data_IF_111877204370
#
_entry.id   IF_111877204370
#
_cell.length_a   1.000
_cell.length_b   1.000
_cell.length_c   1.000
_cell.angle_alpha   90.00
_cell.angle_beta   90.00
_cell.angle_gamma   90.00
#
_symmetry.space_group_name_H-M   'P 1'
#
loop_
_entity.id
_entity.type
_entity.pdbx_description
1 polymer ?
#
# COMPACT_ATOMS: atom_id res chain seq x y z
N UNK A 1 15.62 -20.61 -19.62
CA UNK A 1 15.76 -21.18 -18.25
C UNK A 1 15.02 -19.55 -17.58
N UNK A 2 13.72 -19.80 -16.71
CA UNK A 2 13.31 -19.32 -15.94
C UNK A 2 14.71 -18.12 -14.72
N UNK A 3 14.80 -17.00 -14.96
CA UNK A 3 16.04 -16.67 -14.31
C UNK A 3 15.26 -16.77 -12.75
N UNK A 4 16.61 -17.46 -11.82
CA UNK A 4 16.06 -17.71 -10.65
C UNK A 4 16.76 -16.38 -9.59
N UNK A 5 15.06 -16.01 -8.93
CA UNK A 5 15.09 -14.55 -8.28
C UNK A 5 16.36 -15.09 -6.63
N UNK A 6 16.23 -13.88 -6.37
CA UNK A 6 17.05 -14.10 -5.38
C UNK A 6 16.99 -14.06 -4.39
N UNK A 7 16.96 -14.90 -2.84
CA UNK A 7 16.46 -15.26 -1.83
C UNK A 7 16.88 -14.09 -0.99
N UNK A 8 16.12 -12.87 -0.79
CA UNK A 8 16.76 -11.60 -0.18
C UNK A 8 15.97 -11.92 1.42
N UNK A 9 14.84 -12.92 1.32
CA UNK A 9 14.29 -12.38 2.80
C UNK A 9 13.80 -11.63 3.17
N UNK A 10 13.06 -10.86 1.91
CA UNK A 10 12.26 -9.67 1.87
C UNK A 10 11.29 -10.11 2.55
N UNK A 11 10.04 -9.40 3.20
CA UNK A 11 9.03 -9.07 3.50
C UNK A 11 7.45 -9.00 2.77
N UNK A 12 6.81 -8.96 2.95
CA UNK A 12 5.86 -8.54 2.41
C UNK A 12 5.99 -6.57 2.79
N UNK A 13 4.89 -5.74 1.87
CA UNK A 13 4.89 -4.43 2.42
C UNK A 13 4.91 -4.38 4.10
N UNK A 14 6.22 -3.80 4.41
CA UNK A 14 6.27 -3.63 6.23
C UNK A 14 5.44 -2.71 6.64
N UNK A 15 5.75 -0.88 6.12
CA UNK A 15 5.23 0.33 6.48
C UNK A 15 4.70 0.81 5.43
N UNK A 16 3.69 1.69 5.33
CA UNK A 16 3.06 3.26 4.25
C UNK A 16 3.74 3.87 5.07
N UNK A 17 4.36 4.83 4.69
CA UNK A 17 5.51 6.24 4.88
C UNK A 17 4.16 7.24 4.39
N UNK A 18 3.37 7.97 5.55
CA UNK A 18 2.63 9.10 5.34
C UNK A 18 2.85 10.53 6.41
N UNK A 19 2.89 11.23 5.37
CA UNK A 19 3.36 12.56 5.74
C UNK A 19 2.43 13.39 6.31
N UNK A 20 2.45 14.07 7.27
CA UNK A 20 0.82 14.85 7.63
C UNK A 20 1.46 16.11 8.30
N UNK A 21 0.34 16.88 7.95
CA UNK A 21 0.58 18.37 8.85
C UNK A 21 0.38 18.12 10.50
N UNK A 22 -0.66 17.77 10.63
CA UNK A 22 -1.48 17.23 12.42
C UNK A 22 -1.52 16.05 12.98
N UNK A 23 -0.30 15.85 13.50
CA UNK A 23 -0.17 14.21 14.22
C UNK A 23 -1.59 14.12 14.89
N UNK A 24 -2.02 14.70 15.51
CA UNK A 24 -3.63 14.77 16.38
C UNK A 24 -4.64 14.28 16.21
N UNK A 25 -4.41 14.58 14.65
CA UNK A 25 -5.52 14.56 13.84
C UNK A 25 -5.73 13.07 13.18
N UNK A 26 -4.14 12.45 12.65
CA UNK A 26 -3.76 11.50 11.92
C UNK A 26 -3.95 10.41 12.59
N UNK A 27 -3.29 10.54 14.28
CA UNK A 27 -3.31 9.12 14.87
C UNK A 27 -4.93 9.48 15.23
N UNK A 28 -5.83 9.99 15.53
CA UNK A 28 -7.15 10.46 16.08
C UNK A 28 -7.62 9.34 14.52
N UNK A 29 -8.00 9.95 13.17
CA UNK A 29 -8.05 9.56 12.03
C UNK A 29 -7.91 7.57 12.00
N UNK A 30 -6.80 7.71 12.46
CA UNK A 30 -6.44 6.09 12.00
C UNK A 30 -6.44 5.11 12.99
N UNK A 31 -6.69 6.45 14.09
CA UNK A 31 -7.34 5.20 15.66
C UNK A 31 -8.77 4.48 15.34
N UNK A 32 -9.64 5.65 14.71
CA UNK A 32 -11.21 4.32 14.10
C UNK A 32 -10.92 3.31 13.52
N UNK A 33 -9.73 3.11 12.43
CA UNK A 33 -9.32 2.32 12.07
C UNK A 33 -8.95 1.02 12.45
N UNK A 34 -8.44 1.28 13.81
CA UNK A 34 -7.45 0.50 14.89
C UNK A 34 -6.50 0.80 14.90
N UNK A 35 -5.86 1.37 14.29
CA UNK A 35 -4.38 1.72 14.35
C UNK A 35 -4.02 2.72 15.71
N UNK A 36 -2.90 1.91 16.43
CA UNK A 36 -2.37 2.52 17.59
C UNK A 36 -0.94 3.08 17.29
N UNK A 37 -0.53 4.13 18.05
CA UNK A 37 0.77 4.23 18.22
C UNK A 37 1.63 3.40 18.93
N UNK A 38 2.48 2.70 18.51
CA UNK A 38 3.76 1.99 19.46
C UNK A 38 5.46 2.12 19.99
N UNK A 39 5.58 3.47 18.60
CA UNK A 39 6.75 3.67 18.71
C UNK A 39 6.78 5.06 18.14
N UNK A 40 7.65 6.06 18.69
CA UNK A 40 7.31 7.50 18.51
C UNK A 40 9.35 7.98 18.18
N UNK A 41 9.47 8.94 17.91
CA UNK A 41 10.79 9.29 17.81
C UNK A 41 10.74 11.25 17.17
N UNK A 42 11.73 11.98 17.31
CA UNK A 42 11.86 13.15 16.44
C UNK A 42 13.31 13.01 15.90
N UNK A 43 14.26 13.83 14.96
CA UNK A 43 14.98 13.82 14.54
C UNK A 43 15.18 15.31 14.59
N UNK A 44 16.56 15.87 14.54
CA UNK A 44 16.67 16.94 13.78
C UNK A 44 16.89 16.99 12.47
N UNK A 45 16.59 18.40 11.74
CA UNK A 45 16.96 18.92 10.77
C UNK A 45 18.18 18.21 9.56
N UNK A 46 19.39 18.47 10.24
CA UNK A 46 21.17 17.66 9.86
C UNK A 46 20.47 16.39 10.08
N UNK A 47 19.80 15.78 10.68
CA UNK A 47 19.71 14.33 10.64
C UNK A 47 18.89 13.90 9.71
N UNK A 48 17.59 14.26 9.91
CA UNK A 48 16.89 14.19 8.17
C UNK A 48 17.39 14.46 7.24
N UNK A 49 18.35 15.58 6.89
CA UNK A 49 19.03 15.65 6.05
C UNK A 49 20.04 14.28 5.54
N UNK A 50 20.81 13.90 6.35
CA UNK A 50 21.75 13.05 6.28
C UNK A 50 20.63 11.60 6.11
N UNK A 51 19.79 11.42 6.90
CA UNK A 51 18.61 10.69 6.32
C UNK A 51 17.83 10.39 5.23
N UNK A 52 17.12 11.36 5.04
CA UNK A 52 16.34 11.76 3.45
C UNK A 52 16.57 12.55 2.72
N UNK A 53 17.74 13.41 2.58
CA UNK A 53 18.25 14.57 1.85
C UNK A 53 16.95 15.89 1.81
N UNK A 54 16.07 15.84 3.41
CA UNK A 54 15.43 16.73 3.73
C UNK A 54 15.58 17.54 4.78
N UNK A 55 16.47 18.79 4.55
CA UNK A 55 16.38 19.88 5.07
C UNK A 55 15.11 20.17 6.61
N UNK A 56 14.55 19.32 6.91
CA UNK A 56 13.10 19.81 8.05
C UNK A 56 13.39 18.94 8.93
N UNK A 57 13.35 19.48 10.10
CA UNK A 57 13.24 18.06 11.59
C UNK A 57 12.07 17.38 11.24
N UNK A 58 12.17 16.42 12.00
CA UNK A 58 10.88 14.91 11.30
C UNK A 58 10.38 14.64 12.90
N UNK A 59 9.26 14.50 13.16
CA UNK A 59 8.75 13.64 14.13
C UNK A 59 7.97 12.14 13.41
N UNK A 60 8.40 11.25 13.89
CA UNK A 60 7.80 10.14 13.16
C UNK A 60 7.04 9.29 14.54
N UNK A 61 5.81 8.69 14.24
CA UNK A 61 4.78 7.68 15.09
C UNK A 61 5.20 6.33 14.39
N UNK A 62 5.16 5.29 14.84
CA UNK A 62 4.58 3.97 14.12
C UNK A 62 3.52 3.60 14.62
N UNK A 63 2.70 3.16 14.45
CA UNK A 63 1.32 2.70 14.11
C UNK A 63 1.05 1.23 13.63
N UNK A 64 0.37 0.76 14.57
CA UNK A 64 -0.20 -0.74 14.30
C UNK A 64 -1.46 -1.25 14.37
N UNK A 65 -2.04 -2.25 13.02
CA UNK A 65 -2.98 -2.21 13.57
C UNK A 65 -3.15 -4.02 14.20
N UNK A 66 -3.92 -3.78 15.90
CA UNK A 66 -4.26 -5.51 16.33
C UNK A 66 -3.13 -5.57 16.59
N UNK A 67 -2.54 -6.36 16.31
CA UNK A 67 -1.14 -7.49 16.92
C UNK A 67 -0.47 -7.36 15.89
N UNK A 68 -0.66 -7.24 14.34
CA UNK A 68 0.13 -7.67 13.46
C UNK A 68 1.39 -6.41 12.68
N UNK A 69 2.81 -7.38 13.31
CA UNK A 69 3.49 -6.47 14.09
C UNK A 69 4.66 -6.65 12.46
N UNK A 70 4.22 -7.24 11.45
CA UNK A 70 5.36 -8.04 10.49
C UNK A 70 4.52 -7.34 9.40
N UNK A 71 4.08 -6.53 8.83
CA UNK A 71 3.23 -6.33 7.47
C UNK A 71 1.92 -5.41 7.51
N UNK A 72 1.96 -4.37 7.12
CA UNK A 72 0.65 -3.32 6.64
C UNK A 72 0.89 -2.61 7.94
N UNK A 73 1.60 -1.98 8.65
CA UNK A 73 1.78 -0.88 9.46
C UNK A 73 1.31 0.15 9.17
N UNK A 74 1.68 1.48 9.71
CA UNK A 74 1.06 3.11 9.13
C UNK A 74 2.79 3.55 9.80
N UNK A 75 3.54 4.22 9.30
CA UNK A 75 4.05 5.58 9.61
C UNK A 75 3.56 6.40 9.09
N UNK A 76 3.35 7.66 10.33
CA UNK A 76 3.40 8.99 10.32
C UNK A 76 4.35 10.00 10.32
N UNK A 77 5.10 10.62 9.39
CA UNK A 77 5.90 11.57 9.91
C UNK A 77 5.19 12.74 9.43
N UNK A 78 5.94 14.00 10.73
CA UNK A 78 5.90 15.34 10.08
C UNK A 78 6.85 16.00 10.45
N UNK A 79 7.00 16.50 9.32
CA UNK A 79 7.66 17.37 8.87
C UNK A 79 7.75 19.35 9.55
N UNK A 80 8.69 19.62 10.16
CA UNK A 80 8.88 21.11 10.59
C UNK A 80 8.49 22.43 9.63
N UNK A 81 8.73 21.84 8.08
CA UNK A 81 8.87 22.19 7.20
C UNK A 81 8.84 21.20 5.71
N UNK A 82 7.47 20.93 5.60
CA UNK A 82 7.38 19.86 4.17
C UNK A 82 7.80 20.61 2.97
N UNK A 83 8.48 19.51 2.04
CA UNK A 83 9.01 20.50 0.77
C UNK A 83 7.55 20.59 -0.06
N UNK A 84 6.34 19.90 0.16
CA UNK A 84 5.10 20.69 -0.57
C UNK A 84 3.93 20.00 -0.25
N UNK A 85 3.03 20.32 -0.92
CA UNK A 85 1.63 19.54 -0.38
C UNK A 85 1.53 18.15 -1.11
N UNK A 86 2.22 17.70 -1.38
CA UNK A 86 2.05 15.93 -1.98
C UNK A 86 1.30 16.07 -3.51
N UNK A 87 0.65 14.93 -3.72
CA UNK A 87 -0.17 14.98 -4.65
C UNK A 87 -1.74 15.31 -4.68
N UNK A 88 -1.88 15.47 -3.13
CA UNK A 88 -3.01 16.11 -2.58
C UNK A 88 -4.07 15.71 -3.06
N UNK A 89 -5.58 15.83 -3.24
CA UNK A 89 -7.20 15.61 -3.92
C UNK A 89 -6.88 15.94 -5.35
N UNK A 90 -6.82 14.21 -5.73
CA UNK A 90 -7.14 14.31 -7.52
C UNK A 90 -8.12 13.35 -7.81
N UNK A 91 -8.07 13.40 -9.45
CA UNK A 91 -8.63 12.56 -10.03
C UNK A 91 -8.33 10.89 -9.90
N UNK A 92 -8.89 10.18 -10.13
CA UNK A 92 -8.09 8.70 -10.29
C UNK A 92 -7.60 8.27 -10.75
N UNK A 93 -6.53 7.66 -10.45
CA UNK A 93 -5.47 7.23 -11.95
C UNK A 93 -4.36 8.67 -11.97
N UNK A 94 -4.57 9.76 -10.85
CA UNK A 94 -3.65 11.12 -10.92
C UNK A 94 -2.02 10.10 -10.78
N UNK A 95 -1.11 10.18 -11.61
CA UNK A 95 0.12 10.39 -11.93
C UNK A 95 0.81 10.67 -10.44
N UNK A 96 1.39 9.58 -10.07
CA UNK A 96 2.38 9.84 -8.20
C UNK A 96 1.18 9.62 -7.53
N UNK A 97 -0.12 9.40 -7.81
CA UNK A 97 -1.24 8.72 -6.21
C UNK A 97 -0.66 7.19 -5.76
N UNK A 98 -0.87 6.89 -4.57
CA UNK A 98 -0.60 5.99 -4.09
C UNK A 98 -2.13 5.61 -3.37
N UNK A 99 -2.42 4.20 -2.83
CA UNK A 99 -3.54 3.58 -2.05
C UNK A 99 -2.98 2.88 -1.37
N UNK A 100 -3.66 2.76 -0.08
CA UNK A 100 -3.22 1.41 0.89
C UNK A 100 -4.47 0.73 0.95
N UNK A 101 -4.92 -0.38 1.01
CA UNK A 101 -5.93 -1.20 1.19
C UNK A 101 -6.27 -2.01 1.96
N UNK A 102 -7.25 -1.90 2.82
CA UNK A 102 -7.81 -2.80 4.09
C UNK A 102 -9.16 -3.49 3.64
N UNK A 103 -8.75 -4.93 4.67
CA UNK A 103 -10.39 -5.46 4.47
C UNK A 103 -11.26 -4.57 5.66
N UNK A 104 -12.54 -4.90 5.43
CA UNK A 104 -13.62 -4.55 6.54
C UNK A 104 -14.61 -5.48 6.30
N UNK A 105 -15.13 -5.52 7.69
CA UNK A 105 -16.32 -6.67 8.16
C UNK A 105 -17.87 -5.27 7.75
N UNK A 106 -17.54 -4.35 7.00
CA UNK A 106 -18.33 -3.20 7.36
C UNK A 106 -18.17 -2.40 6.22
N UNK A 107 -18.48 -2.35 4.71
CA UNK A 107 -17.97 -1.64 3.63
C UNK A 107 -18.82 -0.77 3.47
N UNK A 108 -19.99 -0.49 3.93
CA UNK A 108 -21.28 -0.08 3.92
C UNK A 108 -21.51 0.96 4.83
N UNK A 109 -20.77 0.56 5.84
CA UNK A 109 -20.51 1.57 7.02
C UNK A 109 -19.41 2.86 6.71
N UNK A 110 -18.87 2.35 5.45
CA UNK A 110 -17.48 3.17 5.60
C UNK A 110 -17.78 4.28 4.03
N UNK A 111 -18.48 3.04 2.88
CA UNK A 111 -19.48 3.94 1.94
C UNK A 111 -20.28 5.28 2.59
N UNK A 112 -21.19 5.11 3.79
CA UNK A 112 -21.91 5.73 4.51
C UNK A 112 -21.13 7.27 4.73
N UNK A 113 -19.99 7.07 5.46
CA UNK A 113 -19.36 8.15 6.24
C UNK A 113 -18.54 9.06 5.10
N UNK A 114 -18.05 8.35 4.53
CA UNK A 114 -17.57 9.17 3.09
C UNK A 114 -18.27 9.78 2.36
N UNK A 115 -20.14 9.30 2.16
CA UNK A 115 -20.55 10.01 0.81
C UNK A 115 -21.22 11.36 1.86
N UNK A 116 -21.56 10.86 3.45
CA UNK A 116 -22.46 11.75 4.03
C UNK A 116 -20.87 13.58 4.04
N UNK A 117 -19.48 12.66 4.74
CA UNK A 117 -18.37 14.12 4.31
C UNK A 117 -18.11 14.54 3.18
N UNK A 118 -18.29 13.63 2.07
CA UNK A 118 -18.63 14.28 0.54
C UNK A 118 -19.77 15.45 0.04
N UNK A 119 -21.28 15.00 1.08
CA UNK A 119 -22.27 16.22 0.87
C UNK A 119 -22.08 16.94 1.53
N UNK A 120 -21.44 17.04 2.28
CA UNK A 120 -20.79 17.70 3.54
C UNK A 120 -19.38 18.76 2.78
N UNK A 121 -19.38 18.86 1.56
CA UNK A 121 -18.61 19.50 0.97
C UNK A 121 -17.18 19.24 1.30
N UNK A 122 -16.42 18.26 1.74
CA UNK A 122 -15.22 18.14 2.50
C UNK A 122 -15.10 16.59 1.25
N UNK A 123 -13.42 16.89 0.58
CA UNK A 123 -12.49 16.47 -0.11
C UNK A 123 -12.68 15.46 -0.38
N UNK A 124 -13.25 14.39 0.13
CA UNK A 124 -13.85 12.62 -0.35
C UNK A 124 -14.76 12.23 -1.22
N UNK A 125 -14.30 11.37 -2.15
CA UNK A 125 -14.54 10.78 -3.21
C UNK A 125 -14.69 9.44 -3.05
N UNK A 126 -15.84 8.69 -2.56
CA UNK A 126 -16.00 7.29 -2.32
C UNK A 126 -16.50 7.18 -3.55
N UNK A 127 -16.00 5.93 -3.98
CA UNK A 127 -16.98 4.64 -5.40
C UNK A 127 -17.84 4.19 -4.54
N UNK A 128 -18.94 3.77 -5.07
CA UNK A 128 -19.94 3.01 -4.78
C UNK A 128 -19.18 1.50 -4.40
N UNK A 129 -19.55 0.81 -3.28
CA UNK A 129 -19.03 -0.51 -3.00
C UNK A 129 -19.60 -2.15 -3.98
N UNK A 130 -18.85 -2.24 -5.09
CA UNK A 130 -19.20 -3.19 -5.90
C UNK A 130 -18.63 -4.81 -5.47
N UNK A 131 -19.81 -5.83 -6.25
CA UNK A 131 -19.56 -6.85 -5.68
C UNK A 131 -18.78 -7.88 -7.01
N UNK A 132 -17.94 -9.01 -6.69
CA UNK A 132 -17.17 -9.69 -7.83
C UNK A 132 -16.96 -10.78 -7.74
N UNK A 133 -16.79 -11.86 -8.40
CA UNK A 133 -16.07 -13.36 -7.98
C UNK A 133 -14.70 -12.94 -8.67
N UNK A 134 -13.81 -12.64 -8.07
CA UNK A 134 -12.34 -12.69 -8.75
C UNK A 134 -11.38 -13.50 -8.81
N UNK A 135 -12.04 -14.55 -8.07
CA UNK A 135 -11.56 -15.75 -8.18
C UNK A 135 -12.22 -17.20 -8.68
N UNK A 136 -14.00 -16.58 -9.50
CA UNK A 136 -14.40 -17.55 -9.93
C UNK A 136 -14.96 -18.64 -9.36
N UNK A 137 -15.33 -18.28 -7.98
CA UNK A 137 -15.31 -19.34 -6.78
C UNK A 137 -16.87 -19.95 -7.22
N UNK A 138 -17.55 -19.15 -7.47
CA UNK A 138 -19.37 -19.55 -7.55
C UNK A 138 -19.26 -20.49 -8.82
N UNK A 139 -20.66 -21.33 -8.75
CA UNK A 139 -21.17 -22.16 -10.01
C UNK A 139 -22.26 -21.68 -10.18
N UNK A 140 -22.41 -20.53 -11.65
CA UNK A 140 -23.93 -19.65 -11.58
C UNK A 140 -24.89 -20.29 -11.47
N UNK A 141 -24.94 -21.65 -12.38
CA UNK A 141 -26.49 -22.52 -11.94
C UNK A 141 -26.40 -23.60 -10.70
N UNK A 142 -25.94 -23.21 -9.66
CA UNK A 142 -25.69 -23.27 -8.51
C UNK A 142 -26.02 -22.45 -6.73
N UNK A 143 -26.46 -21.43 -7.66
CA UNK A 143 -26.36 -19.67 -6.75
C UNK A 143 -27.86 -19.93 -6.65
N UNK A 144 -28.64 -20.45 -5.10
CA UNK A 144 -29.47 -20.03 -4.02
C UNK A 144 -29.54 -19.49 -2.85
N UNK A 145 -30.65 -19.18 -2.48
CA UNK A 145 -30.78 -18.67 -1.26
C UNK A 145 -29.78 -20.04 -0.07
N UNK A 146 -29.85 -20.93 0.03
CA UNK A 146 -28.82 -22.21 0.71
C UNK A 146 -27.91 -22.05 0.06
N UNK A 147 -27.46 -22.11 -0.83
CA UNK A 147 -26.18 -21.97 -1.50
C UNK A 147 -25.70 -20.64 -2.39
N UNK A 148 -25.36 -19.79 -1.58
CA UNK A 148 -24.81 -17.87 -1.58
C UNK A 148 -23.76 -17.73 -1.99
N UNK A 149 -23.44 -16.64 -2.71
CA UNK A 149 -22.57 -16.77 -3.31
C UNK A 149 -21.46 -16.08 -2.85
N UNK A 150 -20.10 -16.50 -3.11
CA UNK A 150 -18.62 -16.42 -2.46
C UNK A 150 -18.40 -14.99 -3.43
N UNK A 151 -18.30 -14.17 -2.44
CA UNK A 151 -17.68 -12.89 -3.20
C UNK A 151 -16.97 -12.04 -2.37
N UNK A 152 -16.55 -11.33 -3.53
CA UNK A 152 -15.59 -10.08 -2.39
C UNK A 152 -16.30 -8.85 -2.91
N UNK A 153 -16.73 -7.32 -2.38
CA UNK A 153 -16.98 -6.29 -2.37
C UNK A 153 -16.02 -4.98 -2.27
N UNK A 154 -15.67 -4.07 -3.01
CA UNK A 154 -14.44 -3.42 -3.21
C UNK A 154 -15.25 -1.88 -2.88
N UNK A 155 -14.20 -0.95 -2.85
CA UNK A 155 -15.24 0.58 -2.97
C UNK A 155 -13.47 1.64 -3.03
N UNK A 156 -13.20 2.47 -3.59
CA UNK A 156 -12.17 3.46 -3.24
C UNK A 156 -12.97 4.25 -1.97
N UNK A 157 -11.96 5.38 -1.59
CA UNK A 157 -12.29 6.57 -0.61
C UNK A 157 -11.08 7.40 -1.54
N UNK A 158 -11.00 8.13 -2.27
CA UNK A 158 -9.78 9.53 -2.86
C UNK A 158 -10.39 10.47 -1.94
N UNK A 159 -9.23 10.86 -1.32
CA UNK A 159 -9.49 11.56 -0.95
C UNK A 159 -8.39 12.43 -0.14
N UNK A 160 -8.17 14.05 -0.03
CA UNK A 160 -6.89 14.75 -0.14
C UNK A 160 -5.74 14.37 1.42
N UNK A 161 -6.65 13.64 2.20
CA UNK A 161 -5.28 13.61 3.56
C UNK A 161 -5.35 12.00 3.22
N UNK A 162 -5.87 11.01 2.87
CA UNK A 162 -5.19 9.74 2.09
C UNK A 162 -6.53 9.27 1.72
N UNK A 163 -5.90 8.36 0.60
CA UNK A 163 -6.58 7.33 -0.38
C UNK A 163 -6.70 6.18 0.19
N UNK A 164 -7.63 5.55 0.42
CA UNK A 164 -8.17 4.14 0.58
C UNK A 164 -8.84 3.13 -0.01
N UNK A 165 -8.49 1.80 -0.47
CA UNK A 165 -9.19 1.17 -0.98
C UNK A 165 -9.64 0.15 0.10
N UNK A 166 -11.11 -0.27 0.26
CA UNK A 166 -11.89 -1.02 1.13
C UNK A 166 -12.38 -2.49 0.45
N UNK A 167 -12.09 -3.42 1.46
CA UNK A 167 -12.43 -4.90 0.35
C UNK A 167 -13.40 -5.36 1.55
N UNK A 168 -14.04 -6.37 1.12
CA UNK A 168 -15.20 -7.25 2.18
C UNK A 168 -15.61 -8.42 1.61
N UNK A 169 -14.94 -9.48 2.35
CA UNK A 169 -15.44 -11.24 2.08
C UNK A 169 -16.81 -11.96 2.32
N UNK A 170 -17.25 -12.40 1.90
CA UNK A 170 -18.54 -13.35 1.80
C UNK A 170 -18.18 -14.70 1.39
N UNK A 171 -18.48 -15.74 2.28
CA UNK A 171 -18.39 -16.70 1.94
C UNK A 171 -17.29 -17.36 1.89
N UNK A 172 -16.18 -16.63 2.35
CA UNK A 172 -14.41 -17.20 2.42
C UNK A 172 -13.58 -15.90 3.20
N UNK A 173 -12.53 -16.44 4.03
CA UNK A 173 -11.21 -15.95 4.39
C UNK A 173 -10.04 -16.07 3.69
N UNK A 174 -8.80 -15.79 3.80
CA UNK A 174 -7.56 -15.86 3.51
C UNK A 174 -7.04 -15.36 4.54
N UNK A 175 -6.35 -16.74 5.14
CA UNK A 175 -6.06 -16.87 6.86
C UNK A 175 -4.26 -15.60 6.68
N UNK A 176 -3.90 -14.45 7.07
CA UNK A 176 -3.23 -13.81 7.42
C UNK A 176 -3.33 -12.39 6.59
N UNK A 177 -4.39 -12.49 5.62
CA UNK A 177 -4.80 -11.47 4.68
C UNK A 177 -6.12 -10.75 5.28
N UNK A 178 -5.03 -9.41 5.84
CA UNK A 178 -6.49 -8.48 6.82
C UNK A 178 -7.25 -9.19 7.98
N UNK A 179 -5.95 -8.93 8.74
CA UNK A 179 -7.16 -10.07 10.48
C UNK A 179 -7.62 -8.49 10.83
N UNK A 180 -9.25 -8.98 10.97
CA UNK A 180 -9.97 -7.61 11.63
C UNK A 180 -9.41 -7.85 13.66
N UNK A 181 -9.01 -7.11 14.19
CA UNK A 181 -9.07 -6.93 15.64
C UNK A 181 -10.57 -6.46 16.12
N UNK A 182 -11.28 -7.16 17.19
CA UNK A 182 -12.65 -7.55 17.62
C UNK A 182 -12.31 -6.06 18.39
N UNK A 183 -11.55 -5.14 18.66
CA UNK A 183 -11.50 -4.10 19.24
C UNK A 183 -11.48 -2.84 18.29
N UNK A 184 -11.60 -3.23 16.78
CA UNK A 184 -11.59 -2.12 15.67
C UNK A 184 -12.56 -1.03 15.37
N UNK A 185 -12.74 -0.11 15.77
CA UNK A 185 -14.20 0.96 15.39
C UNK A 185 -14.67 0.99 14.07
N UNK A 186 -13.96 0.94 13.30
CA UNK A 186 -14.35 0.81 12.04
C UNK A 186 -14.48 -0.94 11.22
N UNK A 187 -13.94 -2.11 12.07
CA UNK A 187 -14.41 -3.48 11.61
C UNK A 187 -12.96 -3.49 10.93
N UNK A 188 -12.08 -2.77 10.64
CA UNK A 188 -11.12 -2.84 9.62
C UNK A 188 -9.70 -3.45 10.31
N UNK A 189 -8.94 -4.12 9.13
CA UNK A 189 -7.69 -4.62 9.38
C UNK A 189 -6.32 -3.65 9.45
N UNK A 190 -5.11 -4.42 8.92
CA UNK A 190 -4.22 -3.68 9.53
C UNK A 190 -4.07 -3.28 7.12
N UNK A 191 -3.22 -2.81 6.93
CA UNK A 191 -3.11 -2.73 5.52
C UNK A 191 -2.55 -3.87 4.64
N UNK A 192 -3.64 -4.19 3.78
CA UNK A 192 -3.21 -5.40 3.26
C UNK A 192 -2.46 -5.41 1.66
N UNK A 193 -2.44 -4.36 0.99
CA UNK A 193 -1.83 -3.86 -0.20
C UNK A 193 -2.02 -2.89 -0.74
N UNK A 194 -0.90 -2.16 -1.40
CA UNK A 194 -1.00 -0.86 -1.83
C UNK A 194 -0.72 -0.47 -3.18
N UNK A 195 -1.34 0.28 -3.76
CA UNK A 195 -1.43 0.44 -5.52
C UNK A 195 -0.87 1.70 -5.49
N UNK A 196 -0.03 1.38 -6.84
CA UNK A 196 0.89 2.96 -7.29
C UNK A 196 0.11 3.29 -8.71
N UNK A 197 0.50 4.50 -8.82
CA UNK A 197 0.28 5.28 -10.08
C UNK A 197 1.52 5.95 -10.80
N UNK A 198 2.33 5.35 -11.84
CA UNK A 198 3.54 5.76 -11.85
C UNK A 198 3.37 6.53 -13.28
N UNK A 199 4.65 7.45 -13.91
CA UNK A 199 4.89 7.50 -14.90
C UNK A 199 6.03 6.98 -15.37
N UNK A 200 5.85 5.99 -15.91
CA UNK A 200 7.09 5.01 -16.85
C UNK A 200 6.12 4.98 -18.32
N UNK A 201 7.49 4.87 -19.07
CA UNK A 201 7.54 3.90 -20.42
C UNK A 201 7.21 2.53 -20.61
N UNK A 202 7.45 1.79 -19.70
CA UNK A 202 6.92 0.24 -19.36
C UNK A 202 7.11 -0.14 -17.70
N UNK A 203 6.47 -1.08 -17.37
CA UNK A 203 6.38 -1.79 -16.31
C UNK A 203 7.63 -2.61 -16.09
N UNK A 204 8.72 -2.86 -17.02
CA UNK A 204 10.30 -2.98 -16.89
C UNK A 204 10.92 -2.10 -15.84
N UNK A 205 10.46 -0.79 -15.90
CA UNK A 205 11.30 0.64 -14.87
C UNK A 205 11.28 -0.51 -13.45
N UNK A 206 10.28 -1.08 -12.92
CA UNK A 206 9.83 -1.92 -11.78
C UNK A 206 10.28 -2.91 -11.88
N UNK A 207 11.05 -3.99 -12.85
CA UNK A 207 11.02 -4.90 -12.57
C UNK A 207 12.36 -4.90 -11.39
N UNK A 208 12.92 -4.68 -11.03
CA UNK A 208 13.77 -4.47 -9.84
C UNK A 208 13.37 -5.11 -8.32
N UNK A 209 12.32 -5.19 -8.42
CA UNK A 209 11.15 -5.38 -7.31
C UNK A 209 11.27 -7.35 -7.17
N UNK A 210 11.53 -7.39 -8.77
CA UNK A 210 11.81 -9.34 -8.90
C UNK A 210 13.14 -9.28 -8.53
N UNK A 211 14.20 -8.86 -9.54
CA UNK A 211 15.42 -9.03 -9.94
C UNK A 211 16.33 -8.49 -8.79
N UNK A 212 16.45 -7.45 -7.69
CA UNK A 212 16.93 -7.33 -6.93
C UNK A 212 16.38 -7.27 -4.97
N UNK A 213 14.79 -7.21 -5.45
CA UNK A 213 14.25 -7.76 -3.66
C UNK A 213 13.82 -8.98 -3.89
N UNK A 214 13.74 -10.13 -4.91
CA UNK A 214 13.37 -10.83 -4.94
C UNK A 214 11.75 -11.49 -5.11
N UNK A 215 11.15 -10.24 -5.22
CA UNK A 215 9.45 -10.27 -5.14
C UNK A 215 9.31 -10.97 -6.09
N UNK A 216 8.34 -12.02 -6.19
CA UNK A 216 7.55 -12.82 -6.73
C UNK A 216 6.23 -11.72 -7.90
N UNK A 217 6.55 -11.74 -9.24
CA UNK A 217 5.30 -11.43 -10.28
C UNK A 217 3.98 -12.20 -10.15
N UNK A 218 3.15 -11.60 -9.66
CA UNK A 218 1.45 -12.42 -9.88
C UNK A 218 1.81 -12.89 -11.34
N UNK A 219 1.87 -12.37 -12.18
CA UNK A 219 2.16 -12.30 -13.90
C UNK A 219 2.86 -11.86 -14.77
N UNK A 220 2.69 -11.62 -16.13
CA UNK A 220 3.61 -10.70 -16.87
C UNK A 220 2.76 -9.07 -16.90
N UNK A 221 3.49 -8.55 -17.20
CA UNK A 221 2.70 -7.04 -16.97
C UNK A 221 1.77 -7.09 -18.26
N UNK A 222 -0.19 -6.85 -17.94
CA UNK A 222 -0.85 -6.87 -18.62
C UNK A 222 -1.77 -5.05 -19.00
N UNK A 223 -2.43 -5.43 -19.82
CA UNK A 223 -3.54 -4.07 -19.96
C UNK A 223 -4.83 -4.46 -19.41
N UNK A 224 -5.29 -3.56 -18.49
CA UNK A 224 -6.45 -4.18 -18.04
C UNK A 224 -7.25 -2.39 -18.31
N UNK A 225 -8.48 -2.85 -17.82
CA UNK A 225 -9.61 -1.54 -18.87
C UNK A 225 -10.92 -1.74 -17.95
N UNK A 226 -12.14 -1.24 -18.59
CA UNK A 226 -13.27 -0.92 -18.30
C UNK A 226 -13.83 -1.99 -18.48
N UNK A 227 -13.38 -3.23 -18.78
CA UNK A 227 -14.11 -4.23 -19.07
C UNK A 227 -14.43 -5.07 -17.61
N UNK A 228 -13.22 -4.71 -16.93
CA UNK A 228 -13.23 -5.24 -15.59
C UNK A 228 -14.15 -4.66 -14.76
N UNK A 229 -15.16 -5.46 -14.14
CA UNK A 229 -16.35 -5.12 -13.20
C UNK A 229 -15.91 -4.17 -12.30
N UNK A 230 -15.25 -5.18 -11.48
CA UNK A 230 -14.64 -3.99 -10.14
C UNK A 230 -13.36 -3.14 -10.44
N UNK A 231 -12.60 -3.17 -11.07
CA UNK A 231 -11.21 -2.31 -11.40
C UNK A 231 -12.15 -1.12 -12.47
N UNK A 232 -13.28 -1.50 -12.95
CA UNK A 232 -13.89 0.08 -13.76
C UNK A 232 -14.44 0.63 -12.60
N UNK A 233 -14.94 0.15 -11.69
CA UNK A 233 -16.07 1.15 -10.92
C UNK A 233 -15.04 1.29 -9.24
N UNK A 234 -14.13 0.94 -9.37
CA UNK A 234 -12.87 1.40 -7.93
C UNK A 234 -12.20 2.53 -8.77
N UNK A 235 -11.59 2.51 -10.36
CA UNK A 235 -10.78 3.82 -11.20
C UNK A 235 -11.39 4.26 -11.70
N UNK A 236 -12.73 4.59 -11.42
CA UNK A 236 -14.11 5.09 -12.35
C UNK A 236 -13.33 5.69 -13.37
N UNK A 237 -13.34 4.28 -14.41
CA UNK A 237 -13.26 3.94 -15.81
C UNK A 237 -13.71 4.55 -17.00
N UNK A 238 -13.57 5.69 -17.47
CA UNK A 238 -14.41 5.57 -18.72
C UNK A 238 -14.53 4.43 -19.78
N UNK A 239 -15.45 4.30 -20.76
CA UNK A 239 -16.04 3.58 -21.87
C UNK A 239 -14.39 3.56 -22.49
N UNK A 240 -13.95 2.23 -22.78
CA UNK A 240 -12.74 2.48 -23.48
C UNK A 240 -11.28 2.57 -23.16
N UNK A 241 -11.07 3.06 -21.56
CA UNK A 241 -10.19 3.42 -21.22
C UNK A 241 -9.61 2.05 -20.14
N UNK A 242 -7.50 2.62 -20.03
CA UNK A 242 -7.13 1.20 -20.18
C UNK A 242 -5.91 1.60 -19.41
N UNK A 243 -5.37 0.82 -18.48
CA UNK A 243 -3.96 0.71 -18.18
C UNK A 243 -3.41 -0.13 -17.84
N UNK A 244 -1.83 -0.24 -17.85
CA UNK A 244 -1.01 -1.32 -17.75
C UNK A 244 -0.89 -1.79 -16.08
N UNK A 245 -0.91 -2.89 -15.83
CA UNK A 245 -0.82 -3.38 -14.71
C UNK A 245 -0.01 -4.78 -14.23
N UNK A 246 1.00 -4.35 -13.18
CA UNK A 246 1.33 -5.80 -12.82
C UNK A 246 1.82 -5.97 -11.46
N UNK A 247 1.23 -6.99 -10.63
CA UNK A 247 1.31 -6.95 -9.18
C UNK A 247 2.42 -7.81 -8.65
N UNK A 248 2.77 -7.85 -7.86
CA UNK A 248 4.35 -8.30 -6.89
C UNK A 248 3.95 -8.69 -5.34
N UNK A 249 4.24 -9.70 -4.97
CA UNK A 249 4.19 -10.57 -3.49
C UNK A 249 5.19 -11.25 -3.17
N UNK A 250 5.67 -10.51 -2.14
CA UNK A 250 7.03 -11.55 -1.16
C UNK A 250 6.75 -12.63 -1.17
N UNK A 251 8.01 -13.83 -1.67
CA UNK A 251 7.63 -15.04 -1.39
C UNK A 251 7.99 -15.37 0.46
N UNK A 252 8.18 -14.42 1.30
CA UNK A 252 8.03 -14.36 2.67
C UNK A 252 7.20 -13.98 3.56
N UNK A 253 5.81 -13.26 2.85
CA UNK A 253 4.44 -13.11 3.49
C UNK A 253 3.62 -12.49 2.22
N UNK A 254 2.47 -13.24 2.12
CA UNK A 254 1.08 -13.37 0.97
C UNK A 254 0.41 -11.80 1.17
N UNK A 255 0.74 -11.01 2.45
CA UNK A 255 0.28 -10.12 3.11
C UNK A 255 1.37 -8.77 2.67
N UNK A 256 1.10 -7.41 2.16
CA UNK A 256 1.71 -5.85 1.86
C UNK A 256 2.34 -6.61 0.44
N UNK A 257 1.19 -6.67 -0.09
CA UNK A 257 1.57 -6.87 -2.18
C UNK A 257 1.43 -5.46 -2.45
N UNK A 258 2.15 -5.35 -4.09
CA UNK A 258 2.25 -4.31 -5.00
C UNK A 258 1.88 -4.61 -5.79
N UNK A 259 0.72 -3.35 -5.82
CA UNK A 259 -0.43 -3.53 -7.48
C UNK A 259 0.45 -1.91 -8.37
N UNK A 260 1.00 -2.59 -9.76
CA UNK A 260 1.81 -0.78 -10.08
C UNK A 260 0.91 -0.48 -11.46
N UNK A 261 0.25 0.41 -11.67
CA UNK A 261 -0.44 0.80 -12.44
C UNK A 261 0.32 1.98 -13.99
N UNK A 262 -0.08 2.04 -14.83
CA UNK A 262 0.60 2.90 -15.66
C UNK A 262 -0.76 3.18 -16.83
N UNK A 263 -1.26 4.51 -16.29
CA UNK A 263 -2.31 4.76 -17.10
C UNK A 263 -2.45 5.15 -18.48
N UNK A 264 -3.10 4.68 -19.20
CA UNK A 264 -2.63 4.98 -20.92
C UNK A 264 -3.51 6.08 -21.64
N UNK A 265 -4.35 6.35 -21.08
CA UNK A 265 -4.99 7.90 -21.11
C UNK A 265 -4.48 8.74 -20.32
N UNK A 266 -4.78 10.38 -21.01
CA UNK A 266 -4.45 11.32 -19.93
C UNK A 266 -4.96 11.27 -18.76
N UNK A 267 -4.13 11.55 -18.02
CA UNK A 267 -4.21 11.65 -16.45
C UNK A 267 -3.31 13.20 -16.17
N UNK A 268 -3.56 14.13 -14.90
CA UNK A 268 -3.18 15.16 -14.35
C UNK A 268 -1.62 13.86 -13.71
N UNK A 269 -0.37 14.47 -14.25
CA UNK A 269 0.65 14.65 -14.06
C UNK A 269 1.42 15.09 -12.44
N UNK A 270 1.27 14.41 -11.32
CA UNK A 270 1.65 14.70 -10.12
C UNK A 270 2.97 14.41 -9.61
N UNK A 271 3.88 13.60 -10.48
CA UNK A 271 5.10 13.04 -9.91
C UNK A 271 6.15 13.59 -9.37
N UNK A 272 6.14 15.17 -9.55
CA UNK A 272 7.07 15.86 -9.17
C UNK A 272 6.57 15.62 -7.20
N UNK A 273 5.53 15.29 -6.84
CA UNK A 273 4.87 15.79 -5.76
C UNK A 273 5.12 14.61 -4.75
N UNK A 274 5.43 13.41 -5.16
CA UNK A 274 5.28 12.15 -4.68
C UNK A 274 6.71 11.61 -4.05
N UNK A 275 7.67 12.98 -4.00
CA UNK A 275 8.98 12.65 -3.10
C UNK A 275 8.90 12.75 -1.70
N UNK A 276 9.70 11.97 -1.04
CA UNK A 276 10.28 12.15 0.52
C UNK A 276 10.60 13.39 0.59
N UNK A 277 9.90 14.14 1.55
CA UNK A 277 9.96 15.08 2.34
C UNK A 277 8.38 16.31 1.37
N UNK A 278 7.40 15.77 0.98
CA UNK A 278 6.27 15.86 0.73
C UNK A 278 5.11 15.18 1.23
N UNK A 279 4.07 15.73 1.47
CA UNK A 279 2.84 15.46 2.08
C UNK A 279 2.13 14.16 1.29
N UNK A 280 1.55 13.39 2.39
CA UNK A 280 0.70 12.27 1.66
C UNK A 280 1.51 10.92 1.81
N UNK A 281 1.51 10.02 1.24
CA UNK A 281 2.13 8.37 0.92
C UNK A 281 3.55 8.75 0.33
N UNK A 282 4.58 8.80 0.76
CA UNK A 282 6.05 9.31 -0.10
C UNK A 282 6.80 7.96 0.15
N UNK A 283 7.18 7.45 0.92
CA UNK A 283 7.92 6.61 0.95
C UNK A 283 7.25 4.75 1.85
N UNK A 284 7.62 3.58 1.24
CA UNK A 284 7.14 2.44 1.72
C UNK A 284 8.11 1.86 2.05
N UNK A 285 8.48 0.71 3.29
CA UNK A 285 9.35 0.10 3.99
C UNK A 285 9.21 -1.35 3.81
N UNK A 286 9.93 -1.54 3.27
CA UNK A 286 9.98 -3.66 3.95
C UNK A 286 11.01 -3.71 5.00
N UNK A 287 11.08 -4.87 5.34
CA UNK A 287 11.93 -5.39 6.68
C UNK A 287 12.60 -6.33 6.00
N UNK A 288 13.89 -7.07 5.94
CA UNK A 288 14.87 -8.16 5.97
C UNK A 288 15.69 -8.15 6.82
N UNK A 289 15.85 -10.07 7.19
CA UNK A 289 17.28 -10.54 8.25
C UNK A 289 18.88 -10.22 7.37
N UNK A 290 18.36 -10.07 5.70
CA UNK A 290 19.72 -10.12 5.07
C UNK A 290 19.94 -8.52 4.33
N UNK A 291 19.99 -8.01 5.20
CA UNK A 291 20.45 -5.92 4.92
C UNK A 291 21.23 -6.04 3.65
N UNK A 292 22.58 -6.34 4.16
CA UNK A 292 23.82 -5.68 3.54
C UNK A 292 23.48 -6.66 2.66
N UNK A 293 22.84 -8.12 1.78
CA UNK A 293 22.65 -8.56 0.60
C UNK A 293 21.71 -7.59 0.15
N UNK A 294 20.96 -7.45 0.32
CA UNK A 294 20.18 -6.50 -0.38
C UNK A 294 20.27 -5.02 -0.93
N UNK A 295 21.42 -4.20 -0.11
CA UNK A 295 21.78 -3.35 -0.25
C UNK A 295 22.81 -4.01 -1.73
N UNK A 296 23.33 -4.40 -1.34
CA UNK A 296 24.51 -5.01 -2.31
C UNK A 296 23.93 -4.75 -3.62
N UNK A 297 22.95 -5.76 -3.78
CA UNK A 297 22.80 -5.71 -5.41
C UNK A 297 21.37 -4.34 -5.69
N UNK A 298 21.12 -3.42 -4.35
CA UNK A 298 20.37 -2.63 -5.32
C UNK A 298 21.55 -1.31 -5.66
N UNK A 299 22.82 -1.00 -4.80
CA UNK A 299 23.97 -1.28 -5.18
C UNK A 299 24.56 -1.08 -6.97
N UNK A 300 24.31 -2.23 -7.34
CA UNK A 300 24.65 -2.95 -8.69
C UNK A 300 23.53 -2.66 -9.83
N UNK A 301 22.26 -2.71 -9.49
CA UNK A 301 21.33 -2.36 -10.29
C UNK A 301 21.38 -0.30 -10.97
N UNK A 302 21.57 -0.26 -11.93
CA UNK A 302 22.32 0.99 -12.25
C UNK A 302 20.46 1.89 -12.68
N UNK A 303 19.52 1.89 -12.30
CA UNK A 303 18.25 2.02 -12.36
C UNK A 303 17.96 2.86 -10.64
N UNK A 304 18.72 2.28 -9.73
CA UNK A 304 18.51 2.72 -8.42
C UNK A 304 19.19 3.41 -8.05
N UNK A 305 19.28 4.68 -7.44
CA UNK A 305 19.60 5.53 -6.43
C UNK A 305 19.64 4.86 -4.44
N UNK A 306 20.38 4.48 -4.00
CA UNK A 306 20.98 4.14 -2.95
C UNK A 306 21.66 5.20 -1.62
N UNK A 307 21.15 5.03 -0.70
CA UNK A 307 21.65 5.57 0.73
C UNK A 307 22.88 5.20 0.91
N UNK A 308 23.36 5.73 1.78
CA UNK A 308 24.75 4.35 3.14
C UNK A 308 23.50 3.75 3.71
N UNK A 309 23.93 2.93 4.33
CA UNK A 309 22.94 2.13 5.46
C UNK A 309 23.63 2.58 6.19
N UNK A 310 22.64 2.93 7.36
CA UNK A 310 22.35 3.85 8.37
C UNK A 310 21.53 3.73 9.35
N UNK A 311 21.22 4.27 10.77
CA UNK A 311 19.92 4.38 11.43
C UNK A 311 18.93 5.44 10.87
N UNK A 312 17.84 4.69 10.77
CA UNK A 312 16.53 5.55 10.39
C UNK A 312 16.23 6.55 11.82
N UNK A 313 15.01 7.39 12.10
CA UNK A 313 14.45 7.99 13.23
C UNK A 313 14.23 6.95 14.24
N UNK A 314 14.09 5.77 13.96
CA UNK A 314 13.77 4.90 15.00
C UNK A 314 14.67 4.15 15.34
N UNK A 315 15.78 4.29 15.00
CA UNK A 315 17.22 3.93 15.68
C UNK A 315 17.46 2.60 14.63
N UNK A 316 16.74 2.23 13.57
CA UNK A 316 16.80 0.59 13.09
C UNK A 316 18.08 0.94 12.01
N UNK A 317 18.10 -0.02 11.82
CA UNK A 317 19.65 -0.43 10.77
C UNK A 317 19.22 -0.77 9.34
N UNK A 318 18.88 0.34 8.07
CA UNK A 318 18.26 0.60 7.40
C UNK A 318 19.10 1.24 5.92
N UNK A 319 18.54 1.04 4.88
CA UNK A 319 19.25 2.31 3.65
C UNK A 319 17.94 2.21 2.95
N UNK A 320 17.90 3.48 2.40
CA UNK A 320 16.31 4.33 1.37
C UNK A 320 17.39 4.11 0.03
N UNK A 321 16.01 3.90 -0.80
CA UNK A 321 16.48 3.59 -2.35
C UNK A 321 15.70 4.48 -3.20
N UNK A 322 15.37 4.77 -4.40
CA UNK A 322 14.67 4.79 -5.24
C UNK A 322 14.79 4.51 -6.60
N UNK A 323 13.81 4.50 -7.54
CA UNK A 323 13.79 4.10 -8.92
C UNK A 323 13.55 5.60 -10.12
N UNK A 324 13.67 5.30 -10.89
CA UNK A 324 13.55 6.86 -12.14
C UNK A 324 11.96 6.85 -12.12
N UNK A 325 11.09 6.01 -11.84
CA UNK A 325 9.84 5.90 -11.94
C UNK A 325 8.75 6.97 -10.83
N UNK A 326 9.88 7.11 -10.15
CA UNK A 326 9.72 8.18 -8.49
C UNK A 326 9.02 7.47 -7.04
N UNK A 327 8.98 6.10 -7.06
CA UNK A 327 9.35 5.23 -5.77
C UNK A 327 10.04 5.04 -4.89
N UNK A 328 10.09 5.55 -3.75
CA UNK A 328 10.93 5.50 -2.57
C UNK A 328 10.41 4.42 -1.60
N UNK A 329 11.79 3.55 -1.09
CA UNK A 329 11.61 2.26 -0.52
C UNK A 329 12.62 2.21 0.68
N UNK A 330 12.21 1.93 1.75
CA UNK A 330 13.64 2.18 2.67
C UNK A 330 13.23 0.43 3.44
N UNK A 331 14.23 0.08 3.00
CA UNK A 331 14.76 -1.30 4.00
C UNK A 331 15.38 -1.56 5.24
N UNK A 332 14.80 -2.13 6.29
CA UNK A 332 14.98 -2.29 8.08
C UNK A 332 15.13 -3.71 7.98
N UNK A 333 16.69 -3.76 8.63
CA UNK A 333 17.06 -4.88 9.13
C UNK A 333 16.31 -4.99 10.47
N UNK A 334 15.53 -6.57 10.18
CA UNK A 334 14.59 -7.21 10.77
C UNK A 334 15.08 -8.35 11.27
N UNK A 335 15.30 -9.10 12.25
CA UNK A 335 15.51 -10.48 12.36
C UNK A 335 14.32 -11.19 12.70
N UNK A 336 13.15 -10.76 13.61
CA UNK A 336 12.03 -11.90 13.80
C UNK A 336 11.19 -10.72 14.09
N UNK A 337 9.94 -11.20 13.79
CA UNK A 337 8.85 -10.49 13.85
C UNK A 337 7.77 -11.51 15.23
N UNK A 338 6.59 -10.76 16.05
CA UNK A 338 6.46 -11.98 17.38
C UNK A 338 5.42 -12.60 16.39
N UNK A 339 4.70 -11.75 15.14
CA UNK A 339 3.66 -12.37 14.48
C UNK A 339 4.30 -13.66 13.59
N UNK A 340 4.00 -15.29 12.99
CA UNK A 340 4.87 -15.29 11.80
C UNK A 340 4.25 -15.07 10.39
N UNK A 341 4.28 -14.67 9.56
CA UNK A 341 3.96 -13.86 8.42
C UNK A 341 3.23 -15.39 7.61
N UNK A 342 2.01 -15.15 7.50
CA UNK A 342 2.09 -16.30 6.13
C UNK A 342 2.38 -16.45 5.02
N UNK A 343 3.14 -17.35 4.44
CA UNK A 343 3.68 -17.50 3.06
C UNK A 343 3.06 -18.31 1.43
N UNK A 344 2.04 -19.05 2.19
CA UNK A 344 1.38 -19.62 1.42
C UNK A 344 -0.15 -19.11 1.11
N UNK A 345 -0.69 -18.84 -0.06
CA UNK A 345 -2.35 -18.02 -0.20
C UNK A 345 -3.10 -19.81 -0.36
N UNK A 346 -3.82 -19.45 1.13
CA UNK A 346 -4.60 -20.53 0.71
C UNK A 346 -6.39 -19.99 1.34
N UNK A 347 -7.59 -20.40 0.65
CA UNK A 347 -8.88 -20.15 0.73
C UNK A 347 -9.51 -21.10 1.79
N UNK A 348 -10.30 -20.14 2.42
CA UNK A 348 -10.66 -21.11 3.83
C UNK A 348 -12.41 -21.00 3.68
N UNK A 349 -13.06 -21.56 3.01
CA UNK A 349 -14.46 -21.17 3.03
C UNK A 349 -15.02 -20.96 4.58
N UNK A 350 -15.78 -19.95 4.50
CA UNK A 350 -16.94 -19.64 5.76
C UNK A 350 -17.80 -20.19 5.56
N UNK A 351 -18.93 -20.55 6.68
CA UNK A 351 -20.11 -21.53 6.73
C UNK A 351 -21.54 -20.65 5.77
N UNK A 352 -21.42 -21.17 4.75
CA UNK A 352 -22.85 -20.40 3.51
C UNK A 352 -23.78 -20.39 4.31
#
# INVERSE_FOLDING_TARGET
>A
MAQQLPDTGISGLYEVVHAVKDARFAIKYFGEYGFRVIDSSAVSAADAQRMYGVNSGLKTYRMQNGEIDSHGLLRLWVWDKPLGEGVGYGVPETIGQRMAVMKTNDIVRLFDIYSNLRDLKQLWLPTEPIADDLFGLNKPDQISFFKRPVLVRENAVYGEFFTHVFFQRYGYEIPGYGTIGPSTPLKTSEFTHHDFIINAPSLDVISYLSTVLGLKSEGPPEINGDWQKGPKKVFMMDTGYTHWYQGFVSPNNICGKLKFFIPRGQKPDRSAHQRVGELGMTLHTFHTSKLDMVYGLVKQDNRLTATAIQKNELAERCFNFRDSAGVSWQIIEKMSTKNKPVTKLEFTSTNN
#
